data_IF_209603738935
#
_entry.id   IF_209603738935
#
_cell.length_a   1.000
_cell.length_b   1.000
_cell.length_c   1.000
_cell.angle_alpha   90.00
_cell.angle_beta   90.00
_cell.angle_gamma   90.00
#
_symmetry.space_group_name_H-M   'P 1'
#
loop_
_entity.id
_entity.type
_entity.pdbx_description
1 polymer ?
#
# COMPACT_ATOMS: atom_id res chain seq x y z
N UNK A 1 -7.68 -10.11 0.75
CA UNK A 1 -7.81 -8.95 1.47
C UNK A 1 -9.01 -9.42 2.48
N UNK A 2 -8.56 -9.57 4.34
CA UNK A 2 -9.33 -9.48 5.04
C UNK A 2 -9.22 -8.25 6.06
N UNK A 3 -10.56 -7.89 6.49
CA UNK A 3 -10.92 -6.54 7.52
C UNK A 3 -11.53 -7.00 8.51
N UNK A 4 -11.12 -6.85 10.29
CA UNK A 4 -11.49 -7.13 11.09
C UNK A 4 -13.19 -6.63 11.50
N UNK A 5 -13.17 -5.40 10.67
CA UNK A 5 -14.74 -4.93 11.47
C UNK A 5 -15.36 -5.32 10.31
N UNK A 6 -17.17 -5.98 10.74
CA UNK A 6 -17.89 -6.35 10.25
C UNK A 6 -18.38 -5.10 9.29
N UNK A 7 -18.45 -3.69 9.76
CA UNK A 7 -19.44 -2.68 9.16
C UNK A 7 -18.29 -2.22 7.70
N UNK A 8 -17.03 -3.00 7.56
CA UNK A 8 -16.20 -2.67 6.60
C UNK A 8 -17.15 -3.39 4.40
N UNK A 9 -17.51 -2.43 3.96
CA UNK A 9 -18.28 -2.50 2.81
C UNK A 9 -16.49 -3.43 1.82
N UNK A 10 -16.57 -4.05 1.63
CA UNK A 10 -16.22 -4.99 0.93
C UNK A 10 -16.44 -5.21 -0.28
N UNK A 11 -17.52 -4.77 -0.52
CA UNK A 11 -17.84 -4.80 -2.45
C UNK A 11 -17.35 -3.81 -3.29
N UNK A 12 -16.44 -2.83 -2.96
CA UNK A 12 -16.09 -1.81 -3.48
C UNK A 12 -14.98 -2.42 -4.03
N UNK A 13 -13.69 -2.76 -3.27
CA UNK A 13 -12.42 -3.48 -3.49
C UNK A 13 -12.63 -5.23 -3.92
N UNK A 14 -13.41 -5.22 -4.02
CA UNK A 14 -13.92 -6.57 -4.39
C UNK A 14 -14.51 -7.07 -6.18
N UNK A 15 -15.09 -5.68 -6.36
CA UNK A 15 -15.27 -5.03 -7.56
C UNK A 15 -14.27 -4.04 -8.73
N UNK A 16 -13.28 -4.03 -7.81
CA UNK A 16 -11.92 -2.97 -7.94
C UNK A 16 -11.32 -2.55 -7.35
N UNK A 17 -10.09 -3.37 -7.63
CA UNK A 17 -8.94 -3.30 -6.52
C UNK A 17 -8.06 -1.77 -6.63
N UNK A 18 -8.37 -1.11 -7.76
CA UNK A 18 -7.61 0.82 -7.64
C UNK A 18 -8.86 1.16 -6.47
N UNK A 19 -9.55 1.14 -6.03
CA UNK A 19 -10.58 1.62 -5.00
C UNK A 19 -9.29 1.84 -3.52
N UNK A 20 -8.80 0.84 -3.21
CA UNK A 20 -8.34 0.63 -2.66
C UNK A 20 -6.59 0.65 -2.16
N UNK A 21 -5.78 -0.11 -3.69
CA UNK A 21 -4.59 0.00 -4.15
C UNK A 21 -4.37 0.80 -5.44
N UNK A 22 -4.62 1.95 -5.85
CA UNK A 22 -4.91 2.36 -7.37
C UNK A 22 -3.12 1.81 -8.20
N UNK A 23 -3.25 0.68 -7.98
CA UNK A 23 -1.67 0.20 -8.92
C UNK A 23 -2.16 0.83 -10.56
N UNK A 24 -3.10 -0.04 -11.42
CA UNK A 24 -3.36 0.63 -12.57
C UNK A 24 -3.19 1.96 -12.62
N UNK A 25 -2.99 2.69 -11.80
CA UNK A 25 -2.89 4.30 -12.05
C UNK A 25 -1.61 4.88 -12.00
N UNK A 26 -0.82 3.90 -10.88
CA UNK A 26 0.17 4.26 -11.03
C UNK A 26 1.56 3.69 -12.22
N UNK A 27 0.91 2.60 -12.87
CA UNK A 27 1.37 2.17 -14.20
C UNK A 27 1.12 2.64 -14.98
N UNK A 28 0.14 3.62 -15.37
CA UNK A 28 -0.10 4.55 -16.35
C UNK A 28 0.68 5.71 -15.99
N UNK A 29 1.12 5.97 -15.09
CA UNK A 29 1.67 7.33 -14.87
C UNK A 29 3.43 7.12 -15.08
N UNK A 30 4.03 5.42 -14.91
CA UNK A 30 5.03 5.03 -15.06
C UNK A 30 5.20 4.58 -16.40
N UNK A 31 4.09 3.89 -17.39
CA UNK A 31 3.93 4.27 -18.70
C UNK A 31 4.35 5.44 -19.28
N UNK A 32 3.30 6.66 -18.84
CA UNK A 32 3.35 8.06 -19.12
C UNK A 32 4.93 8.47 -18.67
N UNK A 33 5.84 8.08 -18.18
CA UNK A 33 6.74 8.16 -17.88
C UNK A 33 6.91 9.68 -16.92
N UNK A 34 5.84 9.81 -15.77
CA UNK A 34 5.88 10.62 -14.93
C UNK A 34 6.62 10.30 -13.89
N UNK A 35 6.40 8.98 -13.46
CA UNK A 35 7.64 8.38 -12.32
C UNK A 35 8.24 7.43 -13.23
N UNK A 36 9.40 6.81 -12.82
CA UNK A 36 10.25 5.72 -13.11
C UNK A 36 9.78 4.64 -12.75
N UNK A 37 9.34 3.67 -12.02
CA UNK A 37 8.33 2.78 -11.95
C UNK A 37 7.53 2.25 -10.88
N UNK A 38 7.02 1.62 -10.74
CA UNK A 38 6.47 1.42 -9.05
C UNK A 38 6.70 -0.06 -8.98
N UNK A 39 7.18 0.01 -7.46
CA UNK A 39 7.78 -1.14 -6.92
C UNK A 39 7.10 -2.63 -6.75
N UNK A 40 7.62 -3.52 -6.89
CA UNK A 40 7.08 -4.80 -6.76
C UNK A 40 6.52 -5.42 -5.54
N UNK A 41 6.64 -4.81 -4.33
CA UNK A 41 6.57 -5.14 -3.03
C UNK A 41 5.54 -4.13 -2.56
N UNK A 42 4.55 -4.69 -2.09
CA UNK A 42 3.53 -3.59 -1.38
C UNK A 42 3.36 -4.15 -0.47
N UNK A 43 2.65 -3.01 0.79
CA UNK A 43 2.77 -3.31 2.14
C UNK A 43 1.56 -2.85 2.70
N UNK A 44 0.71 -3.39 3.63
CA UNK A 44 -0.25 -2.94 4.30
C UNK A 44 -0.15 -3.25 5.93
N UNK A 45 -0.49 -2.94 6.75
CA UNK A 45 -0.54 -2.49 8.15
C UNK A 45 -1.98 -3.06 8.76
N UNK A 46 -2.52 -3.78 10.11
CA UNK A 46 -4.10 -3.23 10.51
C UNK A 46 -3.80 -2.22 11.43
N UNK A 47 -4.90 -1.14 10.96
CA UNK A 47 -5.35 0.01 11.34
C UNK A 47 -5.54 -0.28 12.67
N UNK A 48 -6.39 -1.44 13.10
CA UNK A 48 -7.10 -1.45 14.22
C UNK A 48 -5.54 -1.80 15.53
N UNK A 49 -4.64 -1.79 15.14
CA UNK A 49 -3.35 -1.89 16.03
C UNK A 49 -2.87 -0.97 17.03
N UNK A 50 -2.42 -0.73 17.73
CA UNK A 50 -1.65 0.11 18.40
C UNK A 50 -0.26 0.31 17.47
N UNK A 51 0.04 1.46 17.48
CA UNK A 51 1.09 2.33 15.75
C UNK A 51 2.40 1.83 16.73
N UNK A 52 2.30 2.01 17.77
CA UNK A 52 3.88 1.62 18.76
C UNK A 52 4.36 0.13 18.79
N UNK A 53 3.23 -0.43 18.58
CA UNK A 53 3.59 -2.45 18.49
C UNK A 53 4.23 -2.47 17.20
N UNK A 54 3.84 -1.41 15.82
CA UNK A 54 4.03 -1.47 14.69
C UNK A 54 4.97 -1.48 14.11
N UNK A 55 5.46 -0.42 15.23
CA UNK A 55 7.11 0.32 14.92
C UNK A 55 8.13 -0.44 14.68
N UNK A 56 8.68 -1.61 14.90
CA UNK A 56 9.76 -2.62 14.68
C UNK A 56 9.41 -3.40 12.96
N UNK A 57 7.94 -3.31 12.66
CA UNK A 57 7.90 -3.96 11.26
C UNK A 57 8.03 -2.57 10.70
N UNK A 58 7.61 -1.55 10.76
CA UNK A 58 7.47 -0.34 9.71
C UNK A 58 8.51 0.37 9.58
N UNK A 59 9.72 -0.10 10.77
CA UNK A 59 10.89 0.13 10.49
C UNK A 59 11.70 -1.18 9.97
N UNK A 60 11.48 -1.84 9.34
CA UNK A 60 12.02 -3.55 8.48
C UNK A 60 11.10 -3.14 7.17
N UNK A 61 9.80 -2.96 6.90
CA UNK A 61 9.43 -2.58 5.72
C UNK A 61 10.52 -1.25 5.09
N UNK A 62 10.77 -0.24 6.26
CA UNK A 62 10.86 1.01 5.75
C UNK A 62 12.94 0.25 5.07
N UNK A 63 13.29 -0.21 5.82
CA UNK A 63 14.62 -0.88 5.15
C UNK A 63 14.67 -1.76 4.05
N UNK A 64 14.09 -2.86 3.55
CA UNK A 64 13.52 -2.91 2.62
C UNK A 64 13.27 -2.55 1.58
N UNK A 65 12.04 -1.40 1.34
CA UNK A 65 11.65 -0.17 1.00
C UNK A 65 13.53 0.52 0.02
N UNK A 66 14.19 0.78 0.80
CA UNK A 66 15.85 0.97 0.73
C UNK A 66 16.47 0.54 0.22
N UNK A 67 16.63 -0.48 0.39
CA UNK A 67 17.14 -1.55 -0.56
C UNK A 67 16.90 -1.86 -2.14
N UNK A 68 15.63 -1.92 -2.42
CA UNK A 68 14.84 -1.52 -3.54
C UNK A 68 14.74 -0.52 -4.20
N UNK A 69 15.65 0.64 -3.55
CA UNK A 69 15.40 1.60 -4.35
C UNK A 69 14.30 2.78 -4.52
N UNK A 70 13.81 2.12 -3.87
CA UNK A 70 11.97 3.16 -3.08
C UNK A 70 12.17 4.10 -2.66
N UNK A 71 11.86 5.80 -3.99
CA UNK A 71 12.58 6.70 -2.96
C UNK A 71 11.09 7.95 -2.88
N UNK A 72 9.86 6.94 -3.15
CA UNK A 72 8.35 8.16 -2.71
C UNK A 72 7.44 6.34 -2.12
N UNK A 73 6.71 6.93 -1.06
CA UNK A 73 5.60 5.91 -0.49
C UNK A 73 4.47 6.74 -0.79
N UNK A 74 3.61 6.05 -1.31
CA UNK A 74 2.17 6.37 -1.43
C UNK A 74 1.52 6.01 -0.31
N UNK A 75 0.86 6.22 0.65
CA UNK A 75 0.55 5.95 1.75
C UNK A 75 -1.44 6.35 1.58
N UNK A 76 -2.15 4.92 1.70
CA UNK A 76 -3.49 5.32 1.79
C UNK A 76 -4.32 4.68 2.89
N UNK A 77 -5.00 5.59 3.40
CA UNK A 77 -5.89 5.24 4.67
C UNK A 77 -7.12 4.33 4.26
N UNK A 78 -6.74 3.24 4.46
CA UNK A 78 -7.95 2.13 4.60
C UNK A 78 -8.27 2.26 5.92
#
# INVERSE_FOLDING_TARGET
MTHVAVEFDRSAWQQDLNTIIPLDRLEEMAADGEIASVADEHYSFMGAADPVTMEKSARAVAAQMKEEGVNTVFLIPI
#
